data_IF_657324094890
#
_entry.id   IF_657324094890
#
_cell.length_a   1.000
_cell.length_b   1.000
_cell.length_c   1.000
_cell.angle_alpha   90.00
_cell.angle_beta   90.00
_cell.angle_gamma   90.00
#
_symmetry.space_group_name_H-M   'P 1'
#
loop_
_entity.id
_entity.type
_entity.pdbx_description
1 polymer ?
#
# COMPACT_ATOMS: atom_id res chain seq x y z
N UNK A 1 -6.90 6.93 27.59
CA UNK A 1 -5.79 7.76 26.98
C UNK A 1 -5.89 6.52 25.78
N UNK A 2 -5.78 6.82 24.30
CA UNK A 2 -5.24 6.24 23.28
C UNK A 2 -3.86 5.55 23.51
N UNK A 3 -3.72 4.61 22.69
CA UNK A 3 -2.60 3.71 22.92
C UNK A 3 -1.85 4.24 21.65
N UNK A 4 -0.22 4.41 21.58
CA UNK A 4 0.27 4.82 20.13
C UNK A 4 -0.54 4.26 18.23
N UNK A 5 -0.73 2.60 18.61
CA UNK A 5 -1.12 2.14 17.87
C UNK A 5 -2.66 2.39 17.32
N UNK A 6 -3.49 3.08 18.39
CA UNK A 6 -4.66 3.85 18.17
C UNK A 6 -4.80 5.41 17.27
N UNK A 7 -3.99 5.86 18.35
CA UNK A 7 -3.33 7.50 17.29
C UNK A 7 -2.89 7.23 15.92
N UNK A 8 -1.84 5.77 15.91
CA UNK A 8 -1.45 5.51 14.04
C UNK A 8 -2.39 5.74 13.26
N UNK A 9 -3.53 4.62 13.71
CA UNK A 9 -4.69 4.36 12.88
C UNK A 9 -5.65 5.72 12.69
N UNK A 10 -5.60 6.55 13.91
CA UNK A 10 -6.44 8.00 13.66
C UNK A 10 -5.82 8.97 13.01
N UNK A 11 -5.13 8.80 12.57
CA UNK A 11 -3.62 9.66 11.69
C UNK A 11 -3.73 10.89 12.73
N UNK A 12 -3.23 10.73 13.73
CA UNK A 12 -2.62 11.33 14.67
C UNK A 12 -1.28 11.04 15.23
N UNK A 13 -0.61 12.45 15.66
CA UNK A 13 0.68 11.97 16.27
C UNK A 13 1.35 11.02 17.13
N UNK A 14 1.93 10.09 16.84
CA UNK A 14 2.54 8.96 17.33
C UNK A 14 3.88 8.54 17.38
N UNK A 15 4.18 8.18 18.41
CA UNK A 15 5.82 7.48 18.99
C UNK A 15 5.98 5.95 18.03
N UNK A 16 6.82 6.52 16.85
CA UNK A 16 6.94 4.64 15.82
C UNK A 16 7.72 3.90 16.73
N UNK A 17 8.57 4.32 17.94
CA UNK A 17 9.19 3.21 18.74
C UNK A 17 8.63 2.85 19.76
N UNK A 18 7.35 3.27 19.65
CA UNK A 18 6.33 1.93 20.94
C UNK A 18 6.85 0.68 20.86
N UNK A 19 6.83 -0.29 21.82
CA UNK A 19 7.07 -1.57 22.65
C UNK A 19 5.92 -2.47 21.14
N UNK A 20 4.24 -2.04 21.67
CA UNK A 20 3.49 -2.53 20.67
C UNK A 20 3.45 -2.47 19.20
N UNK A 21 3.81 -1.06 18.65
CA UNK A 21 4.06 -1.46 17.28
C UNK A 21 5.46 -1.94 16.88
N UNK A 22 6.60 -1.64 17.58
CA UNK A 22 7.57 -2.47 17.28
C UNK A 22 7.52 -4.10 16.72
N UNK A 23 6.64 -4.85 18.08
CA UNK A 23 6.04 -6.68 17.74
C UNK A 23 5.23 -6.35 16.90
N UNK A 24 4.12 -5.64 16.29
CA UNK A 24 3.32 -5.69 15.55
C UNK A 24 4.16 -5.65 14.42
N UNK A 25 5.15 -4.67 14.08
CA UNK A 25 6.41 -4.61 12.66
C UNK A 25 6.74 -5.47 12.69
N UNK A 26 7.29 -6.36 13.38
CA UNK A 26 8.07 -7.08 13.82
C UNK A 26 7.64 -8.73 13.09
N UNK A 27 6.87 -8.82 13.98
CA UNK A 27 5.34 -10.31 13.24
C UNK A 27 5.20 -9.61 11.64
N UNK A 28 4.77 -8.80 11.29
CA UNK A 28 4.65 -8.97 10.13
C UNK A 28 6.07 -9.02 9.08
N UNK A 29 6.65 -8.36 9.49
CA UNK A 29 8.11 -8.66 8.26
C UNK A 29 8.28 -10.79 8.86
N UNK A 30 8.17 -11.00 10.05
CA UNK A 30 8.60 -12.31 9.31
C UNK A 30 7.23 -13.21 9.20
N UNK A 31 6.23 -12.90 8.92
CA UNK A 31 5.31 -13.27 8.20
C UNK A 31 5.45 -12.89 6.53
N UNK A 32 5.84 -11.53 5.88
CA UNK A 32 6.37 -11.43 4.72
C UNK A 32 7.64 -12.06 4.39
N UNK A 33 8.73 -12.43 5.12
CA UNK A 33 10.01 -13.34 5.02
C UNK A 33 9.26 -14.68 4.64
N UNK A 34 8.52 -15.39 5.61
CA UNK A 34 7.73 -16.72 5.34
C UNK A 34 7.03 -16.89 3.89
N UNK A 35 6.07 -15.48 3.45
CA UNK A 35 5.63 -15.65 2.19
C UNK A 35 6.89 -15.69 1.19
N UNK A 36 7.60 -14.86 1.35
CA UNK A 36 8.56 -14.64 0.68
C UNK A 36 9.52 -16.16 0.22
N UNK A 37 9.48 -17.06 1.05
CA UNK A 37 10.60 -18.56 0.62
C UNK A 37 8.82 -19.45 0.31
N UNK A 38 8.26 -19.17 -0.15
CA UNK A 38 6.88 -20.53 -0.49
C UNK A 38 7.39 -20.41 -1.92
N UNK A 39 7.92 -21.38 -2.46
CA UNK A 39 7.99 -21.60 -4.00
C UNK A 39 6.49 -21.34 -4.74
N UNK A 40 7.21 -20.42 -5.82
CA UNK A 40 6.27 -20.04 -6.86
C UNK A 40 4.98 -20.90 -6.80
N UNK A 41 5.00 -22.13 -7.13
CA UNK A 41 4.19 -22.96 -8.02
C UNK A 41 3.32 -23.35 -6.85
N UNK A 42 3.85 -23.26 -5.92
CA UNK A 42 2.45 -23.65 -4.30
C UNK A 42 1.48 -22.61 -4.18
N UNK A 43 0.28 -22.22 -5.61
CA UNK A 43 -0.44 -21.51 -5.42
C UNK A 43 -1.31 -21.62 -3.97
N UNK A 44 -1.98 -22.84 -3.33
CA UNK A 44 -2.71 -22.22 -2.79
C UNK A 44 -1.81 -21.78 -0.90
N UNK A 45 -0.49 -22.67 -0.89
CA UNK A 45 0.04 -22.07 0.42
C UNK A 45 0.40 -20.77 -0.01
N UNK A 46 0.70 -20.05 -0.77
CA UNK A 46 0.83 -18.16 -0.99
C UNK A 46 -0.57 -17.94 -0.73
N UNK A 47 -1.46 -18.26 -1.26
CA UNK A 47 -2.80 -17.86 -1.16
C UNK A 47 -2.85 -17.78 0.22
N UNK A 48 -2.99 -19.19 1.49
CA UNK A 48 -3.76 -19.00 2.45
C UNK A 48 -2.79 -17.85 3.05
N UNK A 49 -1.05 -17.55 2.90
CA UNK A 49 -0.18 -16.96 3.46
C UNK A 49 -0.53 -15.40 3.48
N UNK A 50 -0.87 -14.98 2.49
CA UNK A 50 -1.36 -13.35 2.08
C UNK A 50 -2.73 -13.14 3.00
N UNK A 51 -3.73 -14.18 2.47
CA UNK A 51 -4.77 -14.16 3.31
C UNK A 51 -4.86 -13.58 4.96
N UNK A 52 -3.49 -14.18 5.34
CA UNK A 52 -3.12 -14.09 7.07
C UNK A 52 -2.75 -13.06 7.04
N UNK A 53 -1.92 -12.65 6.33
CA UNK A 53 -0.99 -11.17 6.79
C UNK A 53 -1.95 -10.08 6.05
N UNK A 54 -2.60 -10.04 4.81
CA UNK A 54 -3.58 -9.09 4.86
C UNK A 54 -4.71 -8.82 5.86
N UNK A 55 -5.59 -7.47 5.90
CA UNK A 55 -6.58 -7.39 6.39
C UNK A 55 -7.95 -7.71 6.19
N UNK A 56 -7.81 -7.39 4.41
CA UNK A 56 -8.97 -8.10 3.64
C UNK A 56 -8.47 -8.58 2.37
N UNK A 57 -8.45 -9.72 2.06
CA UNK A 57 -8.69 -10.15 0.63
C UNK A 57 -9.34 -11.29 0.40
N UNK A 58 -9.57 -11.73 -1.05
CA UNK A 58 -10.35 -12.75 -1.52
C UNK A 58 -9.63 -13.48 -1.75
N UNK A 59 -10.29 -15.10 -2.24
CA UNK A 59 -9.48 -16.05 -2.70
C UNK A 59 -8.78 -15.93 -4.05
N UNK A 60 -9.39 -14.98 -4.84
CA UNK A 60 -8.76 -14.83 -6.17
C UNK A 60 -7.63 -13.68 -6.31
N UNK A 61 -6.90 -13.49 -4.79
CA UNK A 61 -5.49 -12.22 -4.59
C UNK A 61 -4.74 -12.99 -4.90
N UNK A 62 -4.16 -12.17 -5.90
CA UNK A 62 -2.81 -12.66 -6.15
C UNK A 62 -1.59 -12.00 -6.01
N UNK A 63 -0.67 -11.92 -5.48
CA UNK A 63 0.37 -11.25 -5.45
C UNK A 63 1.87 -12.06 -5.53
N UNK A 64 2.85 -11.39 -6.92
CA UNK A 64 4.27 -12.34 -6.69
C UNK A 64 4.83 -12.02 -5.67
N UNK A 65 5.99 -12.76 -5.21
CA UNK A 65 7.08 -12.60 -4.68
C UNK A 65 7.86 -12.05 -5.27
N UNK A 66 9.17 -11.34 -4.70
CA UNK A 66 9.12 -10.73 -3.48
C UNK A 66 7.78 -9.66 -3.02
N UNK A 67 6.87 -9.78 -1.54
CA UNK A 67 5.87 -8.55 -1.57
C UNK A 67 6.60 -8.41 0.11
N UNK A 68 6.69 -6.67 0.34
CA UNK A 68 6.81 -6.26 1.91
C UNK A 68 5.66 -5.56 2.25
N UNK A 69 5.16 -5.56 3.83
CA UNK A 69 4.50 -4.20 3.78
C UNK A 69 4.89 -4.26 5.88
N UNK A 70 4.70 -3.29 6.42
CA UNK A 70 4.68 -2.77 8.09
C UNK A 70 4.03 -3.41 8.52
N UNK A 71 2.52 -3.42 8.42
CA UNK A 71 1.58 -4.33 9.74
C UNK A 71 0.66 -5.16 8.82
N UNK A 72 0.63 -5.16 7.03
CA UNK A 72 0.01 -5.85 6.35
C UNK A 72 -1.80 -6.18 7.24
N UNK A 73 -2.04 -5.84 8.31
CA UNK A 73 -3.39 -5.84 8.41
C UNK A 73 -4.44 -4.38 8.26
N UNK A 74 -3.52 -3.49 7.52
CA UNK A 74 -4.27 -2.50 7.58
C UNK A 74 -4.35 -2.06 5.77
N UNK A 75 -3.87 -3.50 5.11
CA UNK A 75 -4.23 -3.48 3.58
C UNK A 75 -5.66 -4.35 3.30
N UNK A 76 -6.49 -3.21 2.36
CA UNK A 76 -7.77 -4.06 2.26
C UNK A 76 -7.43 -4.66 0.83
N UNK A 77 -8.02 -5.20 -0.01
CA UNK A 77 -8.29 -5.27 -1.06
C UNK A 77 -9.52 -6.28 -1.71
N UNK A 78 -9.92 -5.53 -2.92
CA UNK A 78 -11.12 -6.04 -3.40
C UNK A 78 -10.57 -7.37 -4.20
N UNK A 79 -11.86 -7.43 -5.14
CA UNK A 79 -11.79 -9.21 -5.70
C UNK A 79 -10.69 -8.92 -6.87
N UNK A 80 -10.40 -10.02 -7.39
CA UNK A 80 -9.78 -10.05 -8.61
C UNK A 80 -8.35 -8.83 -8.55
N UNK A 81 -7.79 -8.85 -7.47
CA UNK A 81 -6.46 -8.43 -7.47
C UNK A 81 -5.75 -8.80 -7.59
N UNK A 82 -4.61 -8.40 -8.45
CA UNK A 82 -3.56 -8.80 -9.03
C UNK A 82 -2.37 -7.90 -8.81
N UNK A 83 -1.01 -7.97 -7.94
CA UNK A 83 -0.02 -7.33 -8.01
C UNK A 83 1.83 -8.24 -8.50
N UNK A 84 2.27 -7.55 -8.98
CA UNK A 84 3.29 -7.91 -9.92
C UNK A 84 4.62 -7.83 -8.85
N UNK A 85 5.70 -8.71 -8.78
CA UNK A 85 7.12 -8.79 -8.47
C UNK A 85 7.47 -7.14 -7.68
N UNK A 86 7.91 -7.48 -6.48
CA UNK A 86 8.27 -6.30 -5.41
C UNK A 86 7.53 -5.08 -5.05
N UNK A 87 6.30 -5.41 -4.75
CA UNK A 87 5.24 -4.54 -4.50
C UNK A 87 5.23 -4.29 -2.82
N UNK A 88 5.56 -2.80 -2.65
CA UNK A 88 6.15 -2.48 -1.41
C UNK A 88 4.31 -1.73 -0.50
N UNK A 89 4.51 -1.98 0.30
CA UNK A 89 3.07 -1.28 1.12
C UNK A 89 3.40 -0.47 2.99
N UNK A 90 3.37 0.99 2.95
CA UNK A 90 3.91 1.18 4.34
C UNK A 90 2.48 1.83 4.94
N UNK A 91 2.33 0.54 5.58
CA UNK A 91 0.66 0.64 6.04
C UNK A 91 0.58 0.59 7.46
N UNK A 92 1.28 2.02 7.74
CA UNK A 92 0.90 2.59 8.97
C UNK A 92 -0.54 3.12 9.11
N UNK A 93 -1.13 3.48 8.20
CA UNK A 93 -2.72 3.77 8.02
C UNK A 93 -3.87 3.11 7.17
N UNK A 94 -4.29 2.82 6.82
CA UNK A 94 -5.38 1.91 6.02
C UNK A 94 -4.99 2.31 4.34
N UNK A 95 -4.62 1.10 3.84
CA UNK A 95 -4.51 1.16 2.11
C UNK A 95 -5.84 0.33 1.95
N UNK A 96 -6.49 1.33 1.01
CA UNK A 96 -8.10 0.26 0.34
C UNK A 96 -7.64 0.33 -1.08
N UNK A 97 -8.19 -0.76 -1.41
CA UNK A 97 -7.46 -0.97 -3.00
C UNK A 97 -8.82 -1.47 -3.62
N UNK A 98 -9.73 -1.19 -4.52
CA UNK A 98 -11.37 -1.85 -4.93
C UNK A 98 -10.77 -3.20 -5.67
N UNK A 99 -11.78 -3.74 -6.66
CA UNK A 99 -11.96 -4.83 -7.31
C UNK A 99 -11.17 -4.38 -8.88
N UNK A 100 -10.39 -6.11 -9.36
CA UNK A 100 -10.21 -5.25 -10.72
C UNK A 100 -8.93 -4.69 -11.02
N UNK A 101 -8.22 -4.57 -9.44
CA UNK A 101 -6.78 -3.71 -9.97
C UNK A 101 -5.46 -4.46 -10.37
N UNK A 102 -4.64 -3.87 -11.02
CA UNK A 102 -3.65 -4.71 -11.56
C UNK A 102 -2.44 -3.80 -11.03
N UNK A 103 -1.37 -4.16 -10.50
CA UNK A 103 -0.09 -3.54 -9.45
C UNK A 103 1.06 -4.33 -10.87
N UNK A 104 2.02 -3.12 -11.78
CA UNK A 104 3.52 -3.43 -11.70
C UNK A 104 4.25 -3.48 -10.75
N UNK A 105 5.06 -4.21 -11.60
CA UNK A 105 6.49 -4.52 -11.36
C UNK A 105 7.11 -3.61 -9.86
N UNK A 106 7.64 -3.06 -9.20
CA UNK A 106 8.31 -2.38 -7.99
C UNK A 106 7.61 -1.20 -7.60
N UNK A 107 6.22 -0.76 -7.43
CA UNK A 107 5.02 -0.23 -7.14
C UNK A 107 5.20 -0.19 -5.66
N UNK A 108 5.56 1.24 -5.40
CA UNK A 108 5.33 2.01 -3.45
C UNK A 108 3.92 2.22 -3.08
N UNK A 109 3.44 1.86 -2.35
CA UNK A 109 2.21 2.88 -1.60
C UNK A 109 2.32 3.16 -0.39
N UNK A 110 2.66 4.28 0.13
CA UNK A 110 3.39 4.80 1.54
C UNK A 110 2.02 5.68 2.30
N UNK A 111 2.09 5.27 3.47
CA UNK A 111 1.02 5.99 4.20
C UNK A 111 1.77 6.46 5.68
N UNK A 112 3.03 6.69 5.72
CA UNK A 112 3.76 7.08 6.61
C UNK A 112 4.20 8.83 6.42
N UNK A 113 4.33 9.18 7.44
CA UNK A 113 5.08 10.73 6.95
C UNK A 113 5.58 11.17 8.02
N UNK A 114 6.66 11.70 7.65
CA UNK A 114 7.61 12.39 8.90
C UNK A 114 7.49 14.16 8.74
N UNK A 115 8.01 14.54 9.84
CA UNK A 115 8.27 15.78 9.90
C UNK A 115 9.36 16.41 8.91
N UNK A 116 9.27 17.52 7.99
CA UNK A 116 10.21 17.85 7.51
C UNK A 116 11.48 18.53 8.11
N UNK A 117 10.89 19.06 9.21
CA UNK A 117 11.82 19.62 10.42
C UNK A 117 12.57 18.78 10.90
N UNK A 118 14.24 18.42 10.79
CA UNK A 118 14.54 17.78 11.23
C UNK A 118 14.82 17.53 13.04
N UNK A 119 14.70 18.20 13.74
CA UNK A 119 14.34 18.54 15.27
C UNK A 119 13.28 17.64 15.53
N UNK A 120 12.04 17.97 14.91
CA UNK A 120 10.74 17.21 15.07
C UNK A 120 10.73 15.75 14.71
N UNK A 121 11.37 15.56 13.68
CA UNK A 121 11.63 13.91 13.29
C UNK A 121 12.68 13.19 13.93
N UNK A 122 13.47 13.95 14.52
CA UNK A 122 14.36 13.11 15.29
C UNK A 122 13.86 12.67 16.55
N UNK A 123 12.63 13.30 17.02
CA UNK A 123 12.18 12.65 18.06
C UNK A 123 11.38 11.22 17.86
N UNK A 124 11.39 11.26 16.88
CA UNK A 124 10.48 9.50 16.42
C UNK A 124 9.43 9.55 16.21
N UNK A 125 8.37 10.43 16.24
CA UNK A 125 7.26 10.92 16.44
C UNK A 125 6.63 11.55 14.68
N UNK A 126 5.58 10.59 14.67
CA UNK A 126 5.34 10.41 12.99
C UNK A 126 3.69 10.67 12.89
N UNK A 127 2.80 10.59 11.58
CA UNK A 127 2.20 10.69 11.80
C UNK A 127 1.81 9.55 10.37
N UNK A 128 0.39 9.08 10.06
CA UNK A 128 0.16 8.18 8.62
C UNK A 128 -1.06 9.22 8.24
N UNK A 129 -1.40 8.96 6.85
CA UNK A 129 -2.39 9.03 6.09
C UNK A 129 -2.96 8.38 5.02
N UNK A 130 -4.08 7.46 5.00
CA UNK A 130 -4.55 6.61 4.40
C UNK A 130 -4.18 6.51 2.86
N UNK A 131 -4.61 5.60 1.88
CA UNK A 131 -4.31 5.75 0.42
C UNK A 131 -5.81 4.87 0.27
N UNK A 132 -6.60 5.45 -0.90
CA UNK A 132 -7.66 4.80 -1.16
C UNK A 132 -7.34 4.80 -2.83
N UNK A 133 -7.22 3.67 -3.43
CA UNK A 133 -7.72 2.88 -5.07
C UNK A 133 -9.33 2.62 -4.88
N UNK A 134 -9.90 2.79 -6.29
CA UNK A 134 -10.98 2.49 -7.03
C UNK A 134 -10.86 1.13 -7.93
N UNK A 135 -11.80 0.93 -8.26
CA UNK A 135 -11.99 -0.20 -9.15
C UNK A 135 -11.33 -0.04 -10.49
N UNK A 136 -11.13 -0.95 -11.37
CA UNK A 136 -10.67 -1.12 -12.49
C UNK A 136 -9.24 0.01 -12.80
N UNK A 137 -8.50 0.36 -11.48
CA UNK A 137 -6.89 0.74 -11.94
C UNK A 137 -6.13 -0.29 -12.38
N UNK A 138 -5.01 0.39 -13.68
CA UNK A 138 -3.80 -0.53 -13.36
C UNK A 138 -3.47 1.15 -13.15
N UNK A 139 -1.61 0.32 -12.06
CA UNK A 139 -0.79 1.08 -11.93
C UNK A 139 0.92 0.64 -12.75
N UNK A 140 1.13 1.02 -13.61
CA UNK A 140 2.32 0.94 -14.16
C UNK A 140 3.36 0.73 -13.17
N UNK A 141 4.68 -0.12 -13.38
CA UNK A 141 6.09 -0.57 -12.95
C UNK A 141 6.68 0.53 -12.66
N UNK A 142 7.27 0.78 -11.47
CA UNK A 142 8.33 1.61 -10.75
C UNK A 142 7.18 3.03 -10.16
N UNK A 143 5.71 2.96 -9.87
CA UNK A 143 5.24 3.78 -9.65
C UNK A 143 5.18 4.15 -8.15
N UNK A 144 5.23 5.22 -7.44
CA UNK A 144 5.02 5.83 -5.96
C UNK A 144 3.50 6.58 -6.01
N UNK A 145 2.89 6.16 -4.73
CA UNK A 145 1.99 6.50 -4.59
C UNK A 145 2.19 7.14 -2.87
N UNK A 146 2.23 8.19 -2.86
CA UNK A 146 2.07 9.35 -1.74
C UNK A 146 0.93 9.44 -0.43
N UNK A 147 1.05 9.49 0.71
CA UNK A 147 0.02 9.42 1.85
C UNK A 147 -0.77 10.64 1.34
N UNK A 148 -2.04 9.85 1.89
CA UNK A 148 -3.57 10.88 1.48
C UNK A 148 -3.83 10.61 0.24
N UNK A 149 -3.48 9.73 -0.45
CA UNK A 149 -3.95 10.10 -1.90
C UNK A 149 -5.14 9.36 -2.08
N UNK A 150 -6.21 9.67 -2.70
CA UNK A 150 -6.97 9.38 -3.58
C UNK A 150 -7.02 9.31 -5.18
N UNK A 151 -7.52 7.60 -5.46
CA UNK A 151 -7.54 7.26 -6.56
C UNK A 151 -8.61 6.83 -7.23
N UNK A 152 -9.60 7.79 -8.04
CA UNK A 152 -11.05 7.24 -8.71
C UNK A 152 -11.20 5.77 -9.44
N UNK A 153 -12.12 5.52 -9.60
CA UNK A 153 -12.22 4.13 -10.54
C UNK A 153 -11.73 4.20 -12.09
N UNK A 154 -11.35 3.31 -12.64
CA UNK A 154 -11.09 3.60 -14.30
C UNK A 154 -10.15 4.13 -14.63
N UNK A 155 -8.76 4.27 -13.44
CA UNK A 155 -7.74 4.85 -13.46
C UNK A 155 -6.51 4.17 -14.52
N UNK A 156 -5.65 4.55 -15.11
CA UNK A 156 -4.52 4.38 -15.76
C UNK A 156 -3.41 5.00 -15.18
N UNK A 157 -2.26 4.43 -14.20
CA UNK A 157 -1.47 5.36 -14.43
C UNK A 157 0.22 4.66 -14.58
N UNK A 158 0.97 5.61 -15.63
CA UNK A 158 1.86 4.57 -16.58
C UNK A 158 2.79 4.83 -15.70
N UNK A 159 4.07 3.34 -16.30
CA UNK A 159 5.12 3.79 -15.41
C UNK A 159 6.00 4.63 -15.01
N UNK A 160 6.73 4.63 -13.85
CA UNK A 160 7.67 5.23 -13.37
C UNK A 160 7.21 6.94 -12.71
N UNK A 161 5.73 6.78 -12.64
CA UNK A 161 4.73 7.88 -12.13
C UNK A 161 5.23 8.01 -10.95
N UNK A 162 4.96 9.72 -9.70
CA UNK A 162 4.94 9.48 -8.56
C UNK A 162 3.78 10.52 -8.57
N UNK A 163 2.69 9.45 -7.95
CA UNK A 163 1.31 10.24 -7.60
C UNK A 163 1.47 10.83 -5.98
N UNK A 164 1.18 12.48 -6.34
CA UNK A 164 1.38 13.25 -5.50
C UNK A 164 0.06 14.15 -5.06
N UNK A 165 -1.09 13.93 -5.54
CA UNK A 165 -2.31 14.51 -5.74
C UNK A 165 -3.16 13.56 -5.76
N UNK A 166 -4.69 13.79 -5.68
CA UNK A 166 -5.63 13.09 -6.01
C UNK A 166 -5.94 12.85 -7.52
N UNK A 167 -6.08 11.33 -7.72
CA UNK A 167 -6.97 11.06 -9.21
C UNK A 167 -8.19 11.34 -9.64
N UNK A 168 -8.66 11.73 -10.43
CA UNK A 168 -10.05 12.08 -10.43
C UNK A 168 -10.24 10.34 -11.87
N UNK A 169 -11.59 9.56 -11.47
CA UNK A 169 -12.08 8.56 -12.17
C UNK A 169 -11.84 8.90 -13.53
N UNK A 170 -12.01 7.60 -14.19
CA UNK A 170 -11.91 7.64 -15.86
C UNK A 170 -10.80 8.41 -16.75
N UNK A 171 -9.35 8.55 -16.38
CA UNK A 171 -8.15 9.52 -16.69
C UNK A 171 -6.59 8.09 -16.66
N UNK A 172 -5.84 9.10 -17.61
CA UNK A 172 -4.46 8.42 -17.67
C UNK A 172 -3.28 9.09 -16.88
N UNK A 173 -3.13 8.96 -15.92
CA UNK A 173 -1.95 9.99 -15.46
C UNK A 173 -0.54 9.27 -15.57
N UNK A 174 0.79 10.03 -15.81
CA UNK A 174 1.86 9.56 -16.30
C UNK A 174 2.68 11.13 -15.18
N UNK A 175 4.21 10.58 -15.27
CA UNK A 175 5.04 11.24 -14.71
C UNK A 175 5.58 11.39 -13.38
N UNK A 176 6.22 12.48 -12.80
CA UNK A 176 7.15 13.00 -11.42
C UNK A 176 7.03 14.41 -11.58
N UNK A 177 6.25 15.29 -11.03
CA UNK A 177 4.83 14.53 -10.25
C UNK A 177 4.03 14.38 -11.47
N UNK A 178 2.95 13.46 -11.33
CA UNK A 178 1.85 12.56 -12.05
C UNK A 178 0.95 13.57 -12.56
N UNK A 179 0.48 13.66 -13.35
CA UNK A 179 -0.29 14.84 -14.41
C UNK A 179 -1.07 13.58 -15.45
N UNK A 180 -2.67 14.23 -15.72
CA UNK A 180 -3.36 14.05 -16.26
C UNK A 180 -3.30 14.47 -17.61
N UNK A 181 -3.03 13.17 -18.38
CA UNK A 181 -2.34 13.14 -20.25
C UNK A 181 -3.82 12.94 -20.92
N UNK A 182 -4.72 12.15 -20.56
CA UNK A 182 -6.07 12.13 -21.40
C UNK A 182 -7.30 11.22 -20.37
N UNK A 183 -8.26 11.16 -21.07
CA UNK A 183 -9.15 10.13 -20.53
C UNK A 183 -9.23 9.16 -20.83
N UNK A 184 -9.48 7.84 -20.41
CA UNK A 184 -9.79 6.63 -20.55
C UNK A 184 -11.00 6.74 -21.58
N UNK A 185 -10.16 5.47 -22.53
CA UNK A 185 -11.89 5.47 -23.44
C UNK A 185 -12.46 3.87 -22.87
N UNK A 186 -13.36 4.66 -23.11
CA UNK A 186 -14.50 4.09 -22.95
C UNK A 186 -15.49 3.36 -23.86
#
# INVERSE_FOLDING_TARGET
MKTEYEKMLAGEEYFAADEELIVLLNECKDACWEYNQIRPTKLKERNEKIQQILGKSDDDTFINQPFYCDYGKHIRVGKRFFANFNLVVLDEAYVTIGDDCFIGPNVSIYTACHSTDPTERNTRNEWARPVTIGNNVWIGGSTTILPGITIGDNVTIGAGSVVVKDVPSGVVVVGNPAKVIKKVKG
#
